data_IF_151635647419
#
_entry.id   IF_151635647419
#
_cell.length_a   1.000
_cell.length_b   1.000
_cell.length_c   1.000
_cell.angle_alpha   90.00
_cell.angle_beta   90.00
_cell.angle_gamma   90.00
#
_symmetry.space_group_name_H-M   'P 1'
#
loop_
_entity.id
_entity.type
_entity.pdbx_description
1 polymer ?
#
# COMPACT_ATOMS: atom_id res chain seq x y z
N UNK A 1 16.22 10.08 -19.61
CA UNK A 1 15.33 10.23 -21.03
C UNK A 1 14.13 10.27 -20.66
N UNK A 2 12.93 10.00 -20.89
CA UNK A 2 11.43 10.09 -21.26
C UNK A 2 10.91 8.59 -20.94
N UNK A 3 11.80 7.43 -21.37
CA UNK A 3 11.85 6.32 -21.44
C UNK A 3 12.42 5.72 -19.75
N UNK A 4 13.46 6.42 -18.86
CA UNK A 4 13.69 6.34 -18.11
C UNK A 4 12.32 6.72 -17.06
N UNK A 5 12.11 8.00 -17.03
CA UNK A 5 11.26 8.95 -16.60
C UNK A 5 10.12 8.18 -16.32
N UNK A 6 9.50 7.19 -16.92
CA UNK A 6 8.02 6.49 -17.36
C UNK A 6 8.47 5.48 -16.31
N UNK A 7 9.27 4.68 -17.01
CA UNK A 7 10.05 3.36 -15.57
C UNK A 7 10.06 3.43 -14.28
N UNK A 8 10.36 4.88 -13.79
CA UNK A 8 10.77 5.00 -12.27
C UNK A 8 9.25 5.46 -12.11
N UNK A 9 8.63 6.77 -12.89
CA UNK A 9 6.64 6.62 -12.41
C UNK A 9 6.28 5.79 -12.28
N UNK A 10 6.41 4.16 -12.96
CA UNK A 10 6.00 2.99 -12.63
C UNK A 10 6.22 2.46 -11.64
N UNK A 11 7.20 2.50 -11.16
CA UNK A 11 8.39 1.63 -10.61
C UNK A 11 7.49 2.36 -8.80
N UNK A 12 7.52 4.14 -9.04
CA UNK A 12 7.03 4.59 -7.75
C UNK A 12 5.57 4.51 -7.44
N UNK A 13 4.71 4.45 -8.63
CA UNK A 13 3.25 4.25 -8.36
C UNK A 13 2.99 2.75 -7.88
N UNK A 14 3.77 1.96 -8.56
CA UNK A 14 3.80 0.42 -8.01
C UNK A 14 3.17 -0.37 -6.43
N UNK A 15 4.99 0.63 -6.38
CA UNK A 15 5.28 0.49 -4.53
C UNK A 15 4.15 1.36 -3.91
N UNK A 16 3.74 2.73 -4.21
CA UNK A 16 3.09 3.29 -3.79
C UNK A 16 1.34 2.41 -3.54
N UNK A 17 1.17 1.78 -4.70
CA UNK A 17 -0.11 1.27 -4.67
C UNK A 17 0.22 -0.36 -3.57
N UNK A 18 1.55 -0.62 -3.85
CA UNK A 18 1.04 -1.75 -3.01
C UNK A 18 1.40 -1.50 -1.38
N UNK A 19 2.04 -0.59 -0.91
CA UNK A 19 1.92 -0.10 0.61
C UNK A 19 0.76 0.21 1.13
N UNK A 20 0.08 0.83 -0.12
CA UNK A 20 -1.92 1.07 0.10
C UNK A 20 -2.24 0.05 0.73
N UNK A 21 -2.18 -0.97 0.16
CA UNK A 21 -2.75 -2.29 0.14
C UNK A 21 -2.75 -2.94 1.37
N UNK A 22 -1.43 -2.56 1.93
CA UNK A 22 -0.36 -3.53 3.40
C UNK A 22 -1.29 -2.29 4.12
N UNK A 23 -1.30 -0.83 4.06
CA UNK A 23 -1.72 -0.35 5.17
C UNK A 23 -3.40 -0.78 5.20
N UNK A 24 -3.95 -0.99 4.27
CA UNK A 24 -5.27 -1.31 4.41
C UNK A 24 -5.92 -2.76 5.07
N UNK A 25 -4.59 -3.75 4.76
CA UNK A 25 -5.04 -5.20 6.03
C UNK A 25 -4.34 -4.87 7.35
N UNK A 26 -3.31 -3.85 7.56
CA UNK A 26 -2.95 -3.63 8.49
C UNK A 26 -3.93 -3.10 9.78
N UNK A 27 -4.75 -2.07 8.61
CA UNK A 27 -6.26 -1.30 9.36
C UNK A 27 -7.33 -2.22 9.90
N UNK A 28 -7.99 -3.48 8.57
CA UNK A 28 -8.61 -4.32 8.66
C UNK A 28 -8.23 -5.21 10.41
N UNK A 29 -6.93 -5.70 9.99
CA UNK A 29 -5.59 -6.70 10.91
C UNK A 29 -6.33 -5.71 12.76
N UNK A 30 -6.54 -4.66 12.95
CA UNK A 30 -6.12 -3.71 14.07
C UNK A 30 -7.61 -3.70 14.15
N UNK A 31 -8.49 -3.70 13.10
CA UNK A 31 -9.91 -3.33 13.20
C UNK A 31 -10.61 -5.14 14.11
N UNK A 32 -10.32 -5.83 13.62
CA UNK A 32 -10.07 -7.37 13.79
C UNK A 32 -9.85 -7.45 15.80
N UNK A 33 -8.83 -7.02 15.63
CA UNK A 33 -8.33 -7.04 17.43
C UNK A 33 -9.19 -6.22 18.59
N UNK A 34 -9.59 -5.25 17.85
CA UNK A 34 -10.19 -4.10 18.30
C UNK A 34 -11.69 -4.58 18.70
N UNK A 35 -12.09 -4.93 17.84
CA UNK A 35 -13.49 -5.71 18.07
C UNK A 35 -13.74 -7.04 18.88
N UNK A 36 -12.64 -7.61 19.09
CA UNK A 36 -12.20 -9.05 19.51
C UNK A 36 -12.15 -8.89 20.70
N UNK A 37 -11.30 -7.44 20.97
CA UNK A 37 -11.42 -7.62 22.58
C UNK A 37 -13.00 -6.80 22.90
N UNK A 38 -13.93 -6.41 22.81
CA UNK A 38 -15.53 -6.22 23.20
C UNK A 38 -15.79 -7.09 23.77
#
# INVERSE_FOLDING_TARGET
SSDEELTYMIKFQSAYNAASRFMNVISEMTELIVTGLK
#
